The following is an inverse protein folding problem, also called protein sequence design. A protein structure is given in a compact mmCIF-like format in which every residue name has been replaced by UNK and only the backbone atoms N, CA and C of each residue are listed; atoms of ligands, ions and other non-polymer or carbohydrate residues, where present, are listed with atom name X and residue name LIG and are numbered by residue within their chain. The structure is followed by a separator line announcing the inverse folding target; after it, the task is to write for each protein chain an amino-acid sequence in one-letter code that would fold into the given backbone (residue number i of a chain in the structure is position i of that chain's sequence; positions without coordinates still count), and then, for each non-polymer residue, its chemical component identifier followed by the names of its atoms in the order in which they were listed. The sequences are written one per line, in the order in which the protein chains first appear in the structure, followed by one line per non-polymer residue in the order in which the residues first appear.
data_IF_896146111795
#
_entry.id   IF_896146111795
#
_cell.length_a   1.000
_cell.length_b   1.000
_cell.length_c   1.000
_cell.angle_alpha   90.00
_cell.angle_beta   90.00
_cell.angle_gamma   90.00
#
_symmetry.space_group_name_H-M   'P 1'
#
loop_
_entity.id
_entity.type
_entity.pdbx_description
1 polymer ?
#
# COMPACT_ATOMS: atom_id res chain seq x y z
N UNK A 1 -5.89 21.83 -29.02
CA UNK A 1 -5.24 21.61 -28.01
C UNK A 1 -5.48 20.32 -27.62
N UNK A 2 -4.00 19.78 -27.07
CA UNK A 2 -4.35 18.46 -26.28
C UNK A 2 -4.88 18.92 -24.94
N UNK A 3 -5.60 18.38 -24.32
CA UNK A 3 -6.12 18.45 -22.89
C UNK A 3 -5.41 17.74 -21.82
N UNK A 4 -4.91 19.17 -21.52
CA UNK A 4 -3.90 18.63 -20.05
C UNK A 4 -4.68 17.60 -19.23
N UNK A 5 -4.32 16.34 -19.51
CA UNK A 5 -4.87 15.56 -18.45
C UNK A 5 -4.61 15.89 -17.02
N UNK A 6 -5.49 16.15 -16.25
CA UNK A 6 -5.00 16.89 -15.26
C UNK A 6 -4.42 15.30 -14.22
N UNK A 7 -3.08 15.86 -13.56
CA UNK A 7 -2.09 14.91 -13.44
C UNK A 7 -3.24 14.76 -11.66
N UNK A 8 -4.34 14.19 -11.60
CA UNK A 8 -5.52 13.30 -10.94
C UNK A 8 -4.73 12.35 -10.02
N UNK A 9 -5.81 12.75 -9.25
CA UNK A 9 -5.95 11.37 -7.84
C UNK A 9 -5.99 9.81 -8.60
N UNK A 10 -6.19 9.65 -9.53
CA UNK A 10 -6.96 8.31 -10.19
C UNK A 10 -5.46 8.17 -10.98
N UNK A 11 -4.71 8.83 -11.35
CA UNK A 11 -3.24 8.65 -12.04
C UNK A 11 -2.50 8.25 -11.29
N UNK A 12 -2.29 8.96 -10.08
CA UNK A 12 -1.95 7.96 -8.58
C UNK A 12 -2.09 7.06 -8.30
N UNK A 13 -2.97 6.66 -8.29
CA UNK A 13 -3.61 5.39 -7.81
C UNK A 13 -3.52 4.07 -8.74
N UNK A 14 -3.46 4.61 -10.11
CA UNK A 14 -3.65 3.80 -11.01
C UNK A 14 -1.90 3.09 -10.79
N UNK A 15 -1.28 4.61 -11.09
CA UNK A 15 0.60 4.18 -10.84
C UNK A 15 0.23 3.37 -9.15
N UNK A 16 -0.26 3.37 -8.44
CA UNK A 16 -0.32 2.67 -6.80
C UNK A 16 -0.41 1.10 -6.84
N UNK A 17 -1.78 0.83 -7.94
CA UNK A 17 -1.85 -0.76 -8.49
C UNK A 17 -1.11 -1.55 -9.12
N UNK A 18 -0.20 -0.38 -10.13
CA UNK A 18 0.80 -1.29 -10.93
C UNK A 18 1.92 -1.24 -9.86
N UNK A 19 2.22 -0.66 -9.19
CA UNK A 19 3.57 -0.54 -8.27
C UNK A 19 3.13 -2.12 -7.17
N UNK A 20 2.01 -2.02 -6.83
CA UNK A 20 1.99 -3.17 -5.76
C UNK A 20 1.86 -4.54 -6.87
N UNK A 21 1.41 -4.52 -7.58
CA UNK A 21 1.60 -5.65 -8.71
C UNK A 21 2.74 -5.97 -8.81
N UNK A 22 3.37 -4.72 -9.21
CA UNK A 22 5.03 -5.17 -9.66
C UNK A 22 5.79 -5.70 -8.33
N UNK A 23 5.17 -5.53 -6.92
CA UNK A 23 5.93 -5.96 -5.90
C UNK A 23 5.79 -7.44 -5.92
N UNK A 24 4.55 -7.86 -5.66
CA UNK A 24 3.96 -9.13 -5.70
C UNK A 24 4.26 -10.47 -6.60
N UNK A 25 4.41 -9.81 -8.12
CA UNK A 25 5.20 -10.33 -9.12
C UNK A 25 6.48 -10.36 -8.84
N UNK A 26 7.12 -9.05 -8.84
CA UNK A 26 9.05 -9.30 -8.81
C UNK A 26 9.21 -9.57 -8.04
N UNK A 27 8.58 -9.26 -6.41
CA UNK A 27 9.45 -9.44 -5.04
C UNK A 27 10.40 -8.18 -4.78
N UNK A 28 10.66 -7.91 -3.52
CA UNK A 28 11.12 -6.66 -2.94
C UNK A 28 13.03 -6.32 -3.66
N UNK A 29 13.31 -7.66 -4.06
CA UNK A 29 14.47 -7.12 -4.58
C UNK A 29 14.60 -6.57 -5.91
N UNK A 30 13.48 -6.78 -6.73
CA UNK A 30 13.42 -6.51 -8.40
C UNK A 30 12.54 -4.79 -8.19
N UNK A 31 11.84 -4.77 -7.39
CA UNK A 31 11.48 -3.58 -6.93
C UNK A 31 12.22 -2.08 -7.18
N UNK A 32 11.96 -1.61 -8.38
CA UNK A 32 12.41 -0.63 -8.71
C UNK A 32 11.18 0.84 -9.23
N UNK A 33 11.46 2.11 -9.29
CA UNK A 33 11.15 3.01 -9.78
C UNK A 33 11.29 3.03 -11.14
N UNK A 34 11.92 2.84 -11.74
CA UNK A 34 11.90 2.33 -13.39
C UNK A 34 11.07 1.15 -13.49
N UNK A 35 11.04 0.07 -12.67
CA UNK A 35 10.08 -0.85 -13.32
C UNK A 35 9.03 -0.91 -13.27
N UNK A 36 8.89 0.23 -12.25
CA UNK A 36 7.02 0.59 -12.04
C UNK A 36 6.98 1.82 -13.29
N UNK A 37 7.54 2.32 -13.50
CA UNK A 37 7.64 3.23 -14.66
C UNK A 37 7.42 2.44 -16.17
N UNK A 38 8.47 1.54 -16.19
CA UNK A 38 7.70 0.61 -17.62
C UNK A 38 6.84 0.13 -17.87
N UNK A 39 6.40 -0.80 -16.34
CA UNK A 39 4.98 -1.64 -16.70
C UNK A 39 3.65 -0.48 -16.31
N UNK A 40 4.14 0.66 -15.97
CA UNK A 40 2.87 1.73 -16.12
C UNK A 40 2.69 2.50 -17.56
N UNK A 41 3.68 2.09 -18.34
CA UNK A 41 3.88 3.13 -19.63
C UNK A 41 3.83 4.28 -19.07
N UNK A 42 5.02 4.69 -18.72
CA UNK A 42 4.96 6.06 -18.17
C UNK A 42 6.66 6.41 -17.47
N UNK A 43 7.21 7.45 -17.80
CA UNK A 43 8.60 8.04 -17.29
C UNK A 43 9.07 7.79 -15.75
N UNK A 44 10.07 7.51 -15.58
CA UNK A 44 10.61 7.73 -13.89
C UNK A 44 10.32 9.02 -13.23
N UNK A 45 10.68 10.25 -13.78
CA UNK A 45 10.15 11.39 -13.42
C UNK A 45 8.64 11.99 -13.41
N UNK A 46 7.60 11.16 -14.15
CA UNK A 46 6.26 11.07 -13.82
C UNK A 46 6.00 9.97 -12.41
N UNK A 47 6.95 8.91 -11.93
CA UNK A 47 6.83 8.67 -10.92
C UNK A 47 6.93 9.18 -9.83
N UNK A 48 8.09 10.02 -10.13
CA UNK A 48 8.95 10.67 -8.91
C UNK A 48 7.95 12.35 -9.13
N UNK A 49 6.84 12.60 -10.08
CA UNK A 49 6.33 13.68 -9.74
C UNK A 49 5.02 13.83 -9.05
N UNK A 50 4.16 12.01 -8.53
CA UNK A 50 3.06 11.41 -7.66
C UNK A 50 3.71 11.30 -6.55
N UNK A 51 5.29 11.19 -6.05
CA UNK A 51 5.56 9.93 -4.88
C UNK A 51 6.35 10.52 -4.08
N UNK A 52 6.98 11.77 -4.95
CA UNK A 52 8.61 12.50 -4.63
C UNK A 52 9.74 11.38 -4.98
N UNK A 53 9.85 10.40 -4.10
CA UNK A 53 10.74 9.85 -4.33
C UNK A 53 10.39 7.85 -4.02
N UNK A 54 11.45 7.05 -4.39
CA UNK A 54 11.24 5.75 -3.87
C UNK A 54 10.63 5.44 -2.71
N UNK A 55 10.99 6.62 -1.93
CA UNK A 55 10.48 6.02 -0.31
C UNK A 55 9.09 6.41 -0.14
N UNK A 56 8.25 7.26 -1.13
CA UNK A 56 7.01 7.90 -0.93
C UNK A 56 6.33 7.09 -1.95
N UNK A 57 6.83 6.33 -2.89
CA UNK A 57 5.75 5.52 -3.47
C UNK A 57 6.01 4.43 -2.40
N UNK A 58 6.97 3.59 -1.81
CA UNK A 58 6.83 2.53 -0.91
C UNK A 58 5.61 3.13 0.21
N UNK A 59 5.91 4.20 0.92
CA UNK A 59 4.64 5.04 1.34
C UNK A 59 3.14 5.07 1.25
N UNK A 60 3.19 5.05 0.27
CA UNK A 60 1.75 4.85 -0.53
C UNK A 60 1.28 3.60 -0.49
N UNK A 61 2.81 2.48 -1.34
CA UNK A 61 1.58 1.04 -1.02
C UNK A 61 1.84 0.68 0.64
N UNK A 62 2.81 1.12 1.51
CA UNK A 62 2.78 1.16 3.25
C UNK A 62 1.12 1.57 3.20
N UNK A 63 0.53 2.38 3.47
CA UNK A 63 -0.93 3.12 3.67
C UNK A 63 -2.10 2.15 2.83
N UNK A 64 -1.74 2.25 1.61
CA UNK A 64 -2.73 1.40 0.80
C UNK A 64 -3.01 -0.14 1.47
N UNK A 65 -2.03 -0.95 1.83
CA UNK A 65 -1.96 -2.06 2.58
C UNK A 65 -2.71 -1.95 3.81
N UNK A 66 -2.19 -1.22 4.58
CA UNK A 66 -3.41 -0.91 5.96
C UNK A 66 -4.85 -0.33 5.42
N UNK A 67 -4.96 0.25 4.79
CA UNK A 67 -6.15 0.57 3.89
C UNK A 67 -7.38 -0.58 3.94
N UNK A 68 -6.62 -1.37 2.95
CA UNK A 68 -7.27 -2.62 2.71
C UNK A 68 -7.56 -4.08 3.63
N UNK A 69 -6.46 -3.58 4.45
CA UNK A 69 -6.44 -4.76 5.75
C UNK A 69 -7.56 -4.35 6.72
N UNK A 70 -7.92 -3.09 6.94
CA UNK A 70 -9.13 -2.28 8.00
C UNK A 70 -10.27 -2.38 6.93
N UNK A 71 -9.89 -2.15 5.29
CA UNK A 71 -11.51 -2.54 4.93
C UNK A 71 -12.20 -3.76 4.73
N UNK A 72 -10.74 -4.89 4.81
CA UNK A 72 -11.52 -6.26 5.47
C UNK A 72 -12.03 -6.60 6.70
N UNK A 73 -11.21 -6.23 8.18
CA UNK A 73 -11.64 -6.47 9.48
C UNK A 73 -12.49 -5.24 9.64
N UNK A 74 -13.26 -4.44 8.51
CA UNK A 74 -14.38 -3.80 9.63
C UNK A 74 -15.79 -4.23 8.52
N UNK A 75 -15.42 -5.72 7.71
CA UNK A 75 -16.52 -6.63 7.77
C UNK A 75 -16.88 -7.89 9.17
N UNK A 76 -16.47 -7.49 10.00
CA UNK A 76 -16.04 -8.23 11.23
C UNK A 76 -17.57 -7.34 11.75
N UNK A 77 -18.45 -8.34 11.98
CA UNK A 77 -20.01 -7.46 12.95
C UNK A 77 -19.37 -7.18 14.34
N UNK A 78 -19.86 -5.92 14.95
CA UNK A 78 -19.56 -5.72 16.15
C UNK A 78 -21.06 -5.97 16.84
N UNK A 79 -20.70 -6.88 18.23
CA UNK A 79 -22.09 -8.04 18.45
C UNK A 79 -21.42 -7.20 20.28
N UNK A 80 -22.66 -8.00 20.97
CA UNK A 80 -22.41 -8.03 22.74
C UNK A 80 -21.29 -8.74 22.79
N UNK A 81 -20.66 -9.82 22.32
CA UNK A 81 -19.34 -10.64 22.60
C UNK A 81 -18.04 -10.18 21.68
N UNK A 82 -17.53 -8.78 22.60
CA UNK A 82 -16.76 -8.35 22.51
C UNK A 82 -15.44 -9.18 21.89
N UNK A 83 -14.88 -10.12 22.94
CA UNK A 83 -14.30 -11.61 22.86
C UNK A 83 -14.59 -12.17 21.98
N UNK A 84 -15.64 -12.61 21.55
CA UNK A 84 -15.72 -13.45 20.12
C UNK A 84 -15.40 -12.62 18.89
N UNK A 85 -15.48 -10.89 18.82
CA UNK A 85 -15.35 -10.40 17.58
C UNK A 85 -14.36 -9.85 17.41
N UNK A 86 -13.59 -10.10 18.89
CA UNK A 86 -11.71 -10.26 18.62
C UNK A 86 -11.60 -11.48 18.06
N UNK A 87 -11.54 -12.48 18.28
CA UNK A 87 -11.22 -13.95 17.91
C UNK A 87 -11.78 -13.98 16.27
N UNK A 88 -12.60 -13.32 15.64
CA UNK A 88 -12.74 -13.32 14.58
C UNK A 88 -12.23 -12.60 13.32
N UNK A 89 -11.40 -11.13 14.52
CA UNK A 89 -10.48 -10.65 13.62
C UNK A 89 -9.38 -11.45 12.94
N UNK A 90 -9.06 -12.22 13.96
CA UNK A 90 -7.69 -12.83 13.24
C UNK A 90 -7.84 -13.68 12.27
N UNK A 91 -8.45 -14.62 11.98
CA UNK A 91 -8.91 -15.33 10.35
C UNK A 91 -8.58 -14.08 9.66
N UNK A 92 -9.11 -12.92 9.67
CA UNK A 92 -8.93 -12.17 8.94
C UNK A 92 -7.56 -11.78 8.29
N UNK A 93 -7.16 -11.33 9.43
CA UNK A 93 -5.61 -10.80 9.50
C UNK A 93 -4.92 -11.76 8.81
N UNK A 94 -5.22 -13.06 8.79
CA UNK A 94 -3.95 -14.11 8.49
C UNK A 94 -4.60 -14.45 7.09
N UNK A 95 -5.80 -14.20 6.99
CA UNK A 95 -5.67 -14.55 5.34
C UNK A 95 -5.38 -13.38 4.02
N UNK A 96 -5.63 -11.73 4.90
CA UNK A 96 -5.09 -10.83 4.49
C UNK A 96 -3.56 -11.49 4.11
N UNK A 97 -2.92 -11.49 5.37
CA UNK A 97 -1.14 -11.80 4.89
C UNK A 97 -1.12 -13.12 4.14
N UNK A 98 -2.06 -13.56 3.97
CA UNK A 98 -1.54 -15.12 3.05
C UNK A 98 -1.92 -14.75 1.76
N UNK A 99 -3.11 -13.92 1.20
CA UNK A 99 -3.47 -13.33 0.21
C UNK A 99 -2.11 -12.03 -0.59
N UNK A 100 -1.75 -11.27 0.49
CA UNK A 100 -1.17 -10.14 0.02
C UNK A 100 0.62 -10.39 0.68
N UNK A 101 1.22 -11.53 0.56
CA UNK A 101 2.21 -11.20 1.71
C UNK A 101 3.64 -10.79 1.15
N UNK A 102 3.66 -9.90 -0.05
CA UNK A 102 4.65 -9.62 -0.16
C UNK A 102 4.15 -7.83 0.49
N UNK A 103 2.96 -7.52 0.46
CA UNK A 103 2.71 -5.92 0.91
C UNK A 103 2.57 -6.05 2.66
N UNK A 104 1.98 -7.14 3.07
CA UNK A 104 2.45 -7.61 4.48
C UNK A 104 3.82 -7.23 4.94
N UNK A 105 4.80 -8.32 4.32
CA UNK A 105 5.92 -7.86 4.15
C UNK A 105 6.21 -6.30 4.38
N UNK A 106 6.00 -5.75 3.81
CA UNK A 106 5.92 -3.83 3.26
C UNK A 106 5.67 -3.24 4.79
N UNK A 107 4.15 -3.86 5.16
CA UNK A 107 3.52 -3.28 5.96
C UNK A 107 4.16 -3.38 7.36
N UNK A 108 4.58 -4.44 7.62
CA UNK A 108 5.28 -5.60 9.03
C UNK A 108 6.58 -5.67 9.08
N UNK A 109 7.25 -5.98 8.52
CA UNK A 109 8.59 -6.50 8.35
C UNK A 109 9.75 -5.70 7.98
N UNK A 110 9.82 -4.56 7.62
CA UNK A 110 10.53 -3.15 7.49
C UNK A 110 11.14 -3.93 6.06
N UNK A 111 10.94 -3.91 4.67
CA UNK A 111 11.76 -4.98 4.06
C UNK A 111 12.51 -3.87 2.95
N UNK A 112 12.52 -2.86 3.22
CA UNK A 112 13.13 -1.79 2.56
C UNK A 112 14.24 -0.77 3.41
N UNK A 113 15.26 -0.73 3.37
CA UNK A 113 16.00 -0.19 4.30
C UNK A 113 15.77 1.20 4.12
N UNK A 114 15.56 2.00 2.95
CA UNK A 114 14.94 3.02 2.32
C UNK A 114 14.00 3.82 3.21
N UNK A 115 13.08 3.12 3.75
CA UNK A 115 12.42 3.59 4.01
C UNK A 115 12.11 3.03 6.09
N UNK A 116 12.02 4.44 7.26
CA UNK A 116 11.93 4.20 8.03
C UNK A 116 10.79 5.13 8.19
N UNK A 117 9.93 5.03 8.96
CA UNK A 117 8.54 4.88 9.48
C UNK A 117 8.74 6.23 10.12
N UNK A 118 8.17 8.01 9.84
CA UNK A 118 8.49 9.05 11.13
C UNK A 118 7.13 9.10 11.85
N UNK A 119 7.44 10.24 12.49
CA UNK A 119 6.49 10.45 13.79
C UNK A 119 4.80 10.46 12.93
N UNK A 120 4.65 11.12 11.66
CA UNK A 120 3.78 10.85 10.80
C UNK A 120 3.24 9.91 10.68
N UNK A 121 3.76 8.97 9.80
CA UNK A 121 3.31 7.36 9.63
C UNK A 121 3.01 6.83 10.97
N UNK A 122 3.71 6.90 11.85
CA UNK A 122 3.30 6.62 13.24
C UNK A 122 1.55 6.97 13.75
N UNK A 123 1.62 8.39 13.62
CA UNK A 123 0.68 8.82 14.14
C UNK A 123 -0.82 8.63 12.90
N UNK A 124 -0.55 8.54 11.58
CA UNK A 124 -1.79 8.02 11.02
C UNK A 124 -2.45 6.33 11.11
N UNK A 125 -1.95 5.96 12.03
CA UNK A 125 -2.41 4.57 12.80
C UNK A 125 -3.41 4.91 13.11
N UNK A 126 -3.66 6.44 14.21
CA UNK A 126 -4.49 6.56 14.97
C UNK A 126 -5.85 7.00 14.11
N UNK A 127 -5.68 7.55 12.91
CA UNK A 127 -6.44 8.05 11.76
C UNK A 127 -7.50 6.61 11.32
N UNK A 128 -6.89 5.32 11.10
CA UNK A 128 -7.52 4.27 10.80
C UNK A 128 -8.55 3.62 11.78
N UNK A 129 -9.39 4.84 12.71
CA UNK A 129 -10.16 4.51 13.67
C UNK A 129 -11.20 4.76 13.20
#
# INVERSE_FOLDING_TARGET
MPRAKQRTPELRDRLLEVAIATLSEEGIARFTTRRVAERAGTSVPAVYELFDDKAGLVRAMFFEGFRLLGSELAKVPVTEDALGDLERLVPVFRLFCRAYPRLAQVMFSRPFADFEPGPEELAAGASVR
#
